data_IF_041058799375
#
_entry.id   IF_041058799375
#
_cell.length_a   1.000
_cell.length_b   1.000
_cell.length_c   1.000
_cell.angle_alpha   90.00
_cell.angle_beta   90.00
_cell.angle_gamma   90.00
#
_symmetry.space_group_name_H-M   'P 1'
#
loop_
_entity.id
_entity.type
_entity.pdbx_description
1 polymer ?
#
# COMPACT_ATOMS: atom_id res chain seq x y z
N UNK A 1 11.84 -20.99 -17.11
CA UNK A 1 11.60 -21.98 -16.55
C UNK A 1 10.40 -22.90 -16.73
N UNK A 2 9.79 -24.21 -16.68
CA UNK A 2 9.16 -24.80 -16.52
C UNK A 2 7.67 -24.17 -15.87
N UNK A 3 6.56 -24.48 -16.11
CA UNK A 3 5.39 -24.18 -15.14
C UNK A 3 5.81 -24.95 -13.84
N UNK A 4 5.89 -25.62 -13.97
CA UNK A 4 6.27 -26.75 -12.66
C UNK A 4 7.04 -25.90 -11.75
N UNK A 5 8.29 -25.37 -11.93
CA UNK A 5 9.27 -24.70 -11.20
C UNK A 5 8.86 -23.10 -10.87
N UNK A 6 8.65 -22.86 -11.76
CA UNK A 6 7.33 -21.07 -11.74
C UNK A 6 6.25 -21.23 -10.23
N UNK A 7 5.56 -22.35 -10.41
CA UNK A 7 4.95 -22.41 -9.33
C UNK A 7 5.38 -22.41 -8.19
N UNK A 8 6.19 -23.61 -7.56
CA UNK A 8 7.26 -23.71 -6.61
C UNK A 8 7.87 -22.63 -6.39
N UNK A 9 8.37 -22.03 -7.10
CA UNK A 9 9.37 -20.90 -6.69
C UNK A 9 8.08 -19.68 -6.49
N UNK A 10 7.14 -19.33 -7.24
CA UNK A 10 5.74 -18.37 -6.42
C UNK A 10 5.31 -18.77 -5.77
N UNK A 11 5.23 -20.09 -4.69
CA UNK A 11 5.10 -20.09 -3.38
C UNK A 11 6.23 -20.34 -2.89
N UNK A 12 7.09 -20.45 -2.45
CA UNK A 12 8.51 -20.37 -1.57
C UNK A 12 8.62 -18.75 -1.39
N UNK A 13 8.49 -17.51 -2.58
CA UNK A 13 8.54 -16.25 -2.46
C UNK A 13 7.15 -16.01 -1.69
N UNK A 14 6.46 -16.03 -1.60
CA UNK A 14 5.17 -15.96 -1.06
C UNK A 14 4.90 -15.88 0.28
N UNK A 15 5.68 -17.28 0.45
CA UNK A 15 6.00 -17.64 2.07
C UNK A 15 6.51 -16.72 2.63
N UNK A 16 7.57 -15.92 2.30
CA UNK A 16 8.18 -15.11 3.03
C UNK A 16 7.95 -13.62 3.55
N UNK A 17 6.44 -13.19 2.70
CA UNK A 17 5.49 -11.83 3.56
C UNK A 17 4.59 -12.42 4.48
N UNK A 18 4.34 -14.14 4.58
CA UNK A 18 3.60 -14.61 5.32
C UNK A 18 4.49 -14.61 6.85
N UNK A 19 5.51 -15.28 6.87
CA UNK A 19 6.20 -15.58 7.52
C UNK A 19 6.62 -14.27 8.29
N UNK A 20 6.79 -13.31 7.68
CA UNK A 20 6.61 -11.81 8.13
C UNK A 20 5.59 -11.28 9.04
N UNK A 21 4.79 -11.45 8.31
CA UNK A 21 3.47 -11.52 8.97
C UNK A 21 3.19 -11.78 10.17
N UNK A 22 3.37 -13.54 9.98
CA UNK A 22 3.62 -14.18 11.21
C UNK A 22 4.28 -13.57 13.23
N UNK A 23 5.36 -13.41 12.29
CA UNK A 23 6.33 -12.92 13.14
C UNK A 23 6.40 -11.18 13.79
N UNK A 24 5.14 -10.49 12.66
CA UNK A 24 4.86 -8.96 12.99
C UNK A 24 3.85 -9.23 14.45
N UNK A 25 2.51 -9.81 13.87
CA UNK A 25 1.65 -10.10 14.90
C UNK A 25 1.80 -10.68 16.20
N UNK A 26 2.63 -11.55 16.41
CA UNK A 26 2.85 -12.11 17.51
C UNK A 26 4.25 -11.88 18.45
N UNK A 27 4.67 -10.52 17.91
CA UNK A 27 5.95 -9.63 18.40
C UNK A 27 5.22 -8.36 18.97
N UNK A 28 4.29 -7.43 17.90
CA UNK A 28 3.17 -6.58 18.36
C UNK A 28 2.84 -6.27 19.72
N UNK A 29 2.72 -4.91 20.32
CA UNK A 29 1.97 -4.92 21.44
C UNK A 29 0.54 -4.88 21.50
N UNK A 30 0.44 -3.70 20.08
CA UNK A 30 -1.05 -3.22 20.37
C UNK A 30 -2.14 -4.46 19.50
N UNK A 31 -3.45 -4.40 20.18
CA UNK A 31 -4.55 -5.05 19.55
C UNK A 31 -4.72 -4.78 18.20
N UNK A 32 -4.19 -3.79 17.40
CA UNK A 32 -4.71 -3.46 15.91
C UNK A 32 -4.15 -4.65 15.29
N UNK A 33 -2.37 -4.29 15.67
CA UNK A 33 -2.06 -5.89 14.92
C UNK A 33 -1.92 -6.62 14.97
N UNK A 34 -2.16 -7.48 16.33
CA UNK A 34 -2.00 -8.04 17.30
C UNK A 34 -3.40 -9.21 16.93
N UNK A 35 -4.47 -8.56 17.33
CA UNK A 35 -5.86 -9.24 17.21
C UNK A 35 -6.82 -8.63 15.64
N UNK A 36 -6.64 -7.92 15.70
CA UNK A 36 -7.33 -6.96 14.55
C UNK A 36 -6.62 -7.28 13.03
N UNK A 37 -5.36 -7.99 13.11
CA UNK A 37 -4.90 -8.17 12.00
C UNK A 37 -4.26 -7.16 10.96
N UNK A 38 -4.72 -5.76 11.27
CA UNK A 38 -4.18 -4.73 10.57
C UNK A 38 -2.51 -4.31 10.33
N UNK A 39 -2.01 -5.20 9.42
CA UNK A 39 -1.01 -5.66 8.33
C UNK A 39 -0.90 -6.20 7.77
N UNK A 40 0.49 -5.58 6.49
CA UNK A 40 0.74 -6.10 5.27
C UNK A 40 2.18 -6.58 5.87
N UNK A 41 2.33 -7.55 5.38
CA UNK A 41 3.89 -7.77 4.42
C UNK A 41 3.72 -7.78 3.02
N UNK A 42 5.12 -7.70 2.57
CA UNK A 42 4.96 -7.35 1.20
C UNK A 42 7.05 -7.52 0.94
N UNK A 43 7.41 -8.20 -0.49
CA UNK A 43 8.93 -8.03 -0.92
C UNK A 43 8.84 -7.06 -2.29
N UNK A 44 10.05 -6.59 -2.45
CA UNK A 44 9.96 -5.66 -3.90
C UNK A 44 11.23 -6.29 -4.12
N UNK A 45 11.31 -6.16 -5.79
CA UNK A 45 12.85 -6.31 -6.20
C UNK A 45 13.71 -4.89 -6.03
N UNK A 46 14.72 -4.87 -7.10
CA UNK A 46 15.96 -3.76 -6.37
C UNK A 46 15.29 -2.44 -7.51
N UNK A 47 14.36 -2.84 -8.34
CA UNK A 47 13.65 -1.82 -9.40
C UNK A 47 12.28 -1.00 -8.82
N UNK A 48 11.87 -1.91 -7.36
CA UNK A 48 10.91 -1.59 -6.27
C UNK A 48 9.48 -2.02 -7.13
N UNK A 49 9.67 -3.29 -7.92
CA UNK A 49 8.15 -3.71 -8.26
C UNK A 49 7.83 -4.89 -7.10
N UNK A 50 6.61 -4.92 -6.86
CA UNK A 50 5.76 -5.70 -5.63
C UNK A 50 6.61 -7.32 -5.77
N UNK A 51 6.95 -8.09 -5.70
CA UNK A 51 6.99 -9.61 -6.21
C UNK A 51 5.90 -10.37 -5.48
N UNK A 52 5.52 -10.07 -4.29
CA UNK A 52 4.76 -10.78 -3.24
C UNK A 52 4.57 -10.29 -1.98
N UNK A 53 3.10 -10.65 -1.87
CA UNK A 53 2.39 -9.86 -0.61
C UNK A 53 1.42 -11.07 0.58
N UNK A 54 1.95 -10.91 1.43
CA UNK A 54 0.53 -11.33 2.49
C UNK A 54 -0.16 -10.18 2.80
N UNK A 55 -1.90 -10.44 1.83
CA UNK A 55 -2.28 -9.29 2.11
C UNK A 55 -3.24 -9.77 3.31
N UNK A 56 -3.48 -8.96 4.26
CA UNK A 56 -4.63 -8.99 5.12
C UNK A 56 -5.67 -7.86 4.63
N UNK A 57 -4.85 -6.95 3.97
CA UNK A 57 -5.86 -5.35 4.05
C UNK A 57 -6.07 -4.70 2.42
N UNK A 58 -7.22 -4.81 1.96
CA UNK A 58 -6.96 -4.35 0.37
C UNK A 58 -6.62 -3.16 -0.21
N UNK A 59 -6.32 -2.29 1.54
CA UNK A 59 -6.15 -0.54 0.79
C UNK A 59 -4.29 -0.49 0.81
N UNK A 60 -3.90 -1.97 0.87
CA UNK A 60 -2.76 -2.00 0.71
C UNK A 60 -2.15 -2.03 -0.40
N UNK A 61 -2.39 -2.23 -1.23
CA UNK A 61 -2.43 -3.34 -2.94
C UNK A 61 -1.90 -2.18 -3.45
N UNK A 62 -2.29 -1.20 -3.61
CA UNK A 62 -1.79 0.12 -4.60
C UNK A 62 -0.79 1.19 -3.85
N UNK A 63 -0.66 1.53 -2.27
CA UNK A 63 -0.08 2.01 -1.73
C UNK A 63 1.04 1.64 -0.77
N UNK A 64 1.34 0.61 -1.00
CA UNK A 64 2.70 0.08 -0.55
C UNK A 64 3.59 0.28 -1.87
N UNK A 65 3.39 -0.19 -2.97
CA UNK A 65 4.34 -0.08 -4.31
C UNK A 65 4.51 1.48 -4.15
N UNK A 66 3.53 2.53 -4.02
CA UNK A 66 4.11 4.03 -4.17
C UNK A 66 5.15 4.39 -2.95
N UNK A 67 4.64 3.79 -1.68
CA UNK A 67 5.63 4.16 -0.15
C UNK A 67 7.58 4.09 -1.15
N UNK A 68 7.56 2.55 -1.18
CA UNK A 68 8.59 2.50 -2.28
C UNK A 68 9.05 2.88 -3.18
N UNK A 69 8.49 3.31 -4.04
CA UNK A 69 9.15 4.64 -5.01
C UNK A 69 9.25 5.79 -4.67
N UNK A 70 8.49 6.71 -3.95
CA UNK A 70 9.05 7.62 -3.03
C UNK A 70 10.40 7.80 -1.90
N UNK A 71 10.63 6.19 -2.01
CA UNK A 71 12.00 6.05 -1.46
C UNK A 71 12.90 5.82 -2.03
N UNK A 72 12.32 5.35 -3.34
CA UNK A 72 13.49 5.03 -4.33
C UNK A 72 13.92 6.54 -4.87
N UNK A 73 12.86 7.27 -4.91
CA UNK A 73 13.24 8.74 -5.49
C UNK A 73 14.12 9.43 -4.86
N UNK A 74 13.81 9.15 -3.26
CA UNK A 74 14.37 10.27 -2.33
C UNK A 74 15.71 10.10 -1.39
N UNK A 75 16.11 8.77 -1.82
CA UNK A 75 17.35 8.30 -1.32
C UNK A 75 18.00 7.17 -2.48
N UNK A 76 18.35 8.02 -3.39
CA UNK A 76 18.84 7.17 -4.43
C UNK A 76 20.52 6.89 -4.67
N UNK A 77 20.74 5.56 -4.28
CA UNK A 77 22.43 5.28 -4.50
C UNK A 77 22.88 5.85 -2.77
N UNK A 78 21.94 5.96 -1.83
CA UNK A 78 21.87 6.19 -0.42
C UNK A 78 21.56 5.15 0.50
N UNK A 79 21.18 4.47 0.11
CA UNK A 79 20.25 3.55 1.02
C UNK A 79 21.24 2.05 1.24
N UNK A 80 21.65 2.00 2.32
CA UNK A 80 22.96 0.86 2.90
C UNK A 80 21.95 -0.44 3.33
N UNK A 81 22.95 -1.11 3.84
CA UNK A 81 22.37 -2.57 4.92
C UNK A 81 21.96 -2.04 6.32
N UNK A 82 21.09 -2.86 6.77
CA UNK A 82 20.60 -2.81 8.55
C UNK A 82 19.87 -0.97 8.10
N UNK A 83 19.69 -0.22 7.10
CA UNK A 83 18.87 1.18 6.94
C UNK A 83 17.16 0.13 7.10
N UNK A 84 16.14 1.05 7.79
CA UNK A 84 14.79 0.95 7.64
C UNK A 84 14.66 2.67 7.59
N UNK A 85 13.41 2.72 6.57
CA UNK A 85 13.02 3.68 6.28
C UNK A 85 11.42 3.56 6.63
N UNK A 86 11.21 4.69 7.27
CA UNK A 86 9.97 4.99 7.77
C UNK A 86 8.98 5.80 6.94
N UNK A 87 7.44 5.92 6.92
CA UNK A 87 6.90 7.11 6.27
C UNK A 87 5.40 6.63 6.66
N UNK A 88 4.48 7.43 6.34
CA UNK A 88 3.23 7.74 6.31
C UNK A 88 2.18 8.13 6.08
N UNK A 89 3.28 9.26 5.74
CA UNK A 89 2.47 10.63 4.25
C UNK A 89 1.61 9.99 3.25
N UNK A 90 0.62 10.20 3.66
CA UNK A 90 -0.38 10.28 2.35
C UNK A 90 -0.39 10.36 0.78
N UNK A 91 0.69 12.11 1.00
CA UNK A 91 1.21 12.08 -0.25
C UNK A 91 2.20 11.54 -0.39
N UNK A 92 2.68 10.63 0.23
CA UNK A 92 4.17 9.92 -0.73
C UNK A 92 4.02 8.44 -0.32
N UNK A 93 2.87 7.63 -0.34
CA UNK A 93 2.37 6.64 -0.75
C UNK A 93 1.83 5.91 0.59
N UNK A 94 2.03 6.92 1.46
CA UNK A 94 0.39 6.65 2.60
C UNK A 94 -0.84 6.09 2.70
N UNK A 95 -1.55 6.17 3.57
CA UNK A 95 -3.27 5.35 3.36
C UNK A 95 -3.62 6.55 3.86
N UNK A 96 -3.48 6.49 5.63
CA UNK A 96 -3.70 7.60 6.44
C UNK A 96 -2.66 7.56 7.34
N UNK A 97 -2.75 8.73 8.30
CA UNK A 97 -1.36 8.64 9.00
C UNK A 97 -0.90 7.74 9.91
N UNK A 98 -2.20 6.73 10.69
CA UNK A 98 -2.30 5.56 11.48
C UNK A 98 -1.41 4.08 10.98
N UNK A 99 -1.70 4.23 9.62
CA UNK A 99 -0.77 3.43 8.57
C UNK A 99 0.94 3.68 8.43
N UNK A 100 1.66 3.25 9.40
CA UNK A 100 3.17 3.34 9.51
C UNK A 100 3.79 2.31 8.44
N UNK A 101 4.32 2.49 7.18
CA UNK A 101 5.18 1.84 6.32
C UNK A 101 6.50 1.65 7.14
N UNK A 102 7.44 0.60 7.03
CA UNK A 102 8.74 0.65 7.17
C UNK A 102 9.23 -0.42 6.36
N UNK A 103 10.30 0.28 5.42
CA UNK A 103 10.70 -0.50 4.31
C UNK A 103 12.45 -0.53 4.36
N UNK A 104 13.14 -1.53 3.83
CA UNK A 104 14.18 -2.43 4.16
C UNK A 104 14.89 -2.78 3.29
N UNK A 105 16.02 -2.51 2.49
CA UNK A 105 16.49 -2.35 1.42
C UNK A 105 17.42 -3.70 2.03
N UNK A 106 17.44 -4.92 0.71
CA UNK A 106 18.28 -6.04 0.93
C UNK A 106 19.21 -6.25 0.21
N UNK A 107 20.27 -6.49 1.31
CA UNK A 107 21.43 -6.46 0.15
C UNK A 107 22.05 -8.09 0.62
N UNK A 108 23.07 -8.62 -0.83
CA UNK A 108 23.31 -9.90 -0.95
C UNK A 108 24.67 -9.30 -2.08
N UNK A 109 25.89 -10.10 -1.25
CA UNK A 109 27.19 -9.82 -1.62
C UNK A 109 27.41 -8.43 -2.41
N UNK A 110 27.40 -7.57 -2.06
CA UNK A 110 27.39 -5.97 -2.09
C UNK A 110 26.62 -5.60 -3.28
N UNK A 111 25.57 -6.48 -4.12
CA UNK A 111 24.39 -5.80 -4.51
C UNK A 111 23.11 -5.89 -3.72
N UNK A 112 22.51 -4.56 -3.79
CA UNK A 112 20.89 -4.73 -3.43
C UNK A 112 19.92 -5.76 -4.65
N UNK A 113 19.10 -6.91 -3.79
CA UNK A 113 18.50 -7.54 -3.94
C UNK A 113 17.18 -6.82 -4.42
N UNK A 114 16.67 -6.43 -3.61
CA UNK A 114 15.31 -5.64 -3.21
C UNK A 114 14.61 -5.01 -2.23
N UNK A 115 13.86 -5.12 -1.16
CA UNK A 115 13.07 -4.59 -0.36
C UNK A 115 12.22 -5.87 0.09
N UNK A 116 12.60 -5.82 2.16
CA UNK A 116 11.29 -6.34 2.91
C UNK A 116 10.70 -4.93 3.28
N UNK A 117 9.11 -5.20 3.21
CA UNK A 117 8.38 -4.03 3.45
C UNK A 117 6.99 -4.60 4.18
N UNK A 118 6.70 -3.72 5.58
CA UNK A 118 5.56 -3.86 6.25
C UNK A 118 5.05 -2.45 6.18
N UNK A 119 3.28 -2.67 6.50
CA UNK A 119 2.71 -1.52 7.01
C UNK A 119 2.00 -2.15 7.92
N UNK A 120 1.48 -1.48 8.80
CA UNK A 120 0.85 -1.80 10.07
C UNK A 120 0.11 -0.48 10.74
N UNK A 121 -0.81 -0.57 11.16
CA UNK A 121 -1.93 0.44 11.54
C UNK A 121 -2.09 0.76 12.98
N UNK A 122 -1.13 1.83 13.35
CA UNK A 122 -0.76 2.04 15.03
C UNK A 122 -2.06 2.58 15.53
N UNK A 123 -2.19 2.21 16.66
CA UNK A 123 -3.70 2.33 17.54
C UNK A 123 -3.71 4.18 18.01
N UNK A 124 -2.52 4.72 17.59
CA UNK A 124 -2.50 6.11 17.76
C UNK A 124 -1.42 7.12 16.68
N UNK A 125 -1.43 8.19 16.38
CA UNK A 125 -0.19 8.62 15.58
C UNK A 125 -0.19 9.91 16.04
N UNK A 126 -0.47 10.37 17.40
CA UNK A 126 -0.71 11.86 17.85
C UNK A 126 -1.87 12.91 17.17
N UNK A 127 -2.73 12.33 16.55
CA UNK A 127 -3.64 12.91 16.33
C UNK A 127 -4.52 13.61 17.39
N UNK A 128 -5.43 15.01 16.69
CA UNK A 128 -6.15 15.76 17.76
C UNK A 128 -7.11 14.79 18.59
N UNK A 129 -7.71 13.45 18.55
CA UNK A 129 -8.09 12.96 19.52
C UNK A 129 -8.20 11.57 19.11
N UNK A 130 -8.40 10.37 20.47
CA UNK A 130 -7.64 9.03 20.62
C UNK A 130 -8.22 8.41 19.10
N UNK A 131 -6.83 7.39 18.18
CA UNK A 131 -7.33 6.80 17.01
C UNK A 131 -7.46 7.72 16.04
N UNK A 132 -6.43 9.16 16.27
CA UNK A 132 -6.06 9.69 15.13
C UNK A 132 -6.93 9.89 14.12
N UNK A 133 -8.12 10.22 14.29
CA UNK A 133 -8.69 10.23 12.98
C UNK A 133 -10.15 11.03 13.52
N UNK A 134 -9.83 12.21 13.75
CA UNK A 134 -10.73 13.71 13.84
C UNK A 134 -11.84 13.81 13.18
N UNK A 135 -13.15 13.43 13.05
CA UNK A 135 -13.89 13.54 12.19
C UNK A 135 -14.23 15.23 11.98
N UNK A 136 -13.94 16.19 12.15
CA UNK A 136 -13.64 17.36 12.38
C UNK A 136 -11.94 17.86 11.38
N UNK A 137 -11.45 17.06 11.23
CA UNK A 137 -10.11 17.33 10.58
C UNK A 137 -10.36 18.26 9.01
N UNK A 138 -10.19 18.86 8.90
CA UNK A 138 -9.76 20.04 8.03
C UNK A 138 -8.31 19.73 7.18
N UNK A 139 -7.61 19.60 7.96
CA UNK A 139 -5.96 19.50 7.31
C UNK A 139 -5.11 18.30 8.04
N UNK A 140 -4.33 18.22 7.38
CA UNK A 140 -3.10 16.84 7.49
C UNK A 140 -2.93 16.63 8.77
N UNK A 141 -2.33 17.67 9.52
CA UNK A 141 -1.52 18.11 10.80
C UNK A 141 -2.10 17.81 11.92
N UNK A 142 -3.54 18.26 11.93
CA UNK A 142 -4.62 17.94 12.55
C UNK A 142 -4.96 16.00 12.97
N UNK A 143 -5.11 15.19 11.94
CA UNK A 143 -4.86 14.42 12.14
C UNK A 143 -3.56 13.56 13.09
N UNK A 144 -2.91 14.06 13.35
CA UNK A 144 -1.30 13.70 13.59
C UNK A 144 -0.09 13.53 12.90
N UNK A 145 1.09 13.12 13.39
CA UNK A 145 2.49 13.01 13.33
C UNK A 145 2.35 12.81 11.58
N UNK A 146 2.58 13.36 10.84
CA UNK A 146 2.98 13.09 9.61
C UNK A 146 4.59 12.95 9.19
N UNK A 147 5.10 11.55 8.91
CA UNK A 147 6.10 11.35 7.94
C UNK A 147 6.31 11.07 6.67
N UNK A 148 7.54 12.50 6.60
CA UNK A 148 8.11 12.16 5.11
C UNK A 148 8.99 10.65 5.16
N UNK A 149 8.93 9.97 4.09
CA UNK A 149 10.30 9.36 3.71
C UNK A 149 11.21 10.05 4.63
N UNK A 150 12.12 9.01 6.14
CA UNK A 150 12.77 9.15 6.27
C UNK A 150 13.99 7.85 6.85
N UNK A 151 15.23 8.29 7.27
CA UNK A 151 15.45 6.55 8.44
C UNK A 151 14.98 6.64 9.89
N UNK A 152 14.20 5.63 10.06
CA UNK A 152 14.41 5.28 11.26
C UNK A 152 15.51 4.71 12.23
N UNK A 153 15.91 3.27 11.06
CA UNK A 153 17.37 2.78 11.40
C UNK A 153 18.48 3.16 10.20
N UNK A 154 19.40 4.08 10.72
CA UNK A 154 20.52 4.22 9.90
C UNK A 154 21.77 3.07 10.38
N UNK A 155 21.62 1.97 8.99
CA UNK A 155 23.07 1.15 9.25
C UNK A 155 22.74 0.37 10.60
N UNK A 156 21.44 0.25 11.01
CA UNK A 156 21.10 -1.05 12.11
C UNK A 156 20.74 0.36 13.55
N UNK A 157 21.42 1.76 13.36
CA UNK A 157 21.25 2.73 14.82
C UNK A 157 20.12 3.17 14.43
N UNK A 158 19.64 3.04 15.79
CA UNK A 158 17.78 3.57 15.88
C UNK A 158 18.65 5.79 15.70
N UNK A 159 17.36 6.11 15.41
CA UNK A 159 17.35 7.77 14.71
C UNK A 159 16.55 8.04 15.53
N UNK A 160 17.11 9.07 17.07
CA UNK A 160 16.98 9.33 17.71
C UNK A 160 15.81 10.31 17.99
N UNK A 161 15.67 11.49 17.09
CA UNK A 161 14.82 12.47 16.50
C UNK A 161 13.75 11.70 15.67
N UNK A 162 13.68 10.54 15.41
CA UNK A 162 12.31 9.57 14.94
C UNK A 162 11.47 9.52 16.17
N UNK A 163 11.84 8.33 17.16
CA UNK A 163 11.26 7.93 18.07
C UNK A 163 11.19 9.00 18.89
N UNK A 164 11.85 9.67 19.41
CA UNK A 164 11.52 10.79 20.07
C UNK A 164 9.91 11.67 19.93
N UNK A 165 9.90 11.94 18.17
CA UNK A 165 8.47 11.90 17.92
C UNK A 165 7.51 11.31 18.65
N UNK A 166 7.62 10.04 18.40
CA UNK A 166 6.96 9.15 19.02
C UNK A 166 6.61 9.07 20.48
N UNK A 167 7.81 9.53 20.81
CA UNK A 167 7.40 9.69 22.77
C UNK A 167 6.89 10.80 23.33
N UNK A 168 6.92 11.62 22.65
CA UNK A 168 6.39 13.15 22.62
C UNK A 168 5.33 13.56 22.23
N UNK A 169 4.66 12.95 21.18
CA UNK A 169 3.43 13.13 19.95
C UNK A 169 2.44 12.44 20.23
N UNK A 170 2.46 11.02 20.72
CA UNK A 170 1.82 9.60 20.73
C UNK A 170 1.22 9.31 22.05
N UNK A 171 -0.02 8.77 22.49
CA UNK A 171 -0.47 7.80 23.19
C UNK A 171 0.16 6.79 23.54
N UNK A 172 0.11 6.35 24.67
CA UNK A 172 1.08 4.97 24.97
C UNK A 172 2.12 4.64 24.00
N UNK A 173 3.39 5.79 24.45
CA UNK A 173 4.01 5.39 23.33
C UNK A 173 5.12 3.98 23.63
N UNK A 174 5.41 3.80 24.87
CA UNK A 174 6.04 2.00 25.22
C UNK A 174 5.50 1.30 23.87
N UNK A 175 3.93 1.30 23.98
CA UNK A 175 3.36 0.30 23.02
C UNK A 175 3.33 0.82 21.22
N UNK A 176 3.77 1.82 21.06
CA UNK A 176 3.88 2.24 20.11
C UNK A 176 5.69 2.00 19.41
N UNK A 177 6.83 2.29 20.42
CA UNK A 177 7.20 2.29 20.24
C UNK A 177 8.10 0.18 19.83
N UNK A 178 7.03 -0.18 20.69
CA UNK A 178 7.36 -2.02 20.36
C UNK A 178 6.41 -2.52 19.15
N UNK A 179 5.62 -1.71 18.83
CA UNK A 179 4.54 -2.07 17.41
C UNK A 179 6.11 -1.55 16.37
N UNK A 180 6.33 -0.26 16.11
CA UNK A 180 7.93 -0.52 15.76
C UNK A 180 9.15 -1.68 15.48
N UNK A 181 9.24 -1.78 16.56
CA UNK A 181 10.19 -2.40 16.99
C UNK A 181 9.83 -4.19 16.24
N UNK A 182 8.61 -4.28 16.72
CA UNK A 182 8.25 -5.54 15.61
C UNK A 182 8.08 -5.72 14.24
N UNK A 183 8.09 -4.44 14.05
CA UNK A 183 7.75 -3.93 11.86
C UNK A 183 9.42 -3.92 11.62
N UNK A 184 10.33 -3.47 12.37
CA UNK A 184 12.16 -3.78 12.29
C UNK A 184 11.92 -5.31 12.04
N UNK A 185 11.73 -6.16 13.09
CA UNK A 185 12.15 -7.48 13.09
C UNK A 185 11.68 -8.39 12.15
N UNK A 186 10.17 -7.57 11.42
CA UNK A 186 9.32 -8.52 10.91
C UNK A 186 10.44 -8.00 9.51
N UNK A 187 10.52 -6.87 8.96
CA UNK A 187 11.71 -6.38 8.05
C UNK A 187 13.01 -7.45 8.00
N UNK A 188 14.10 -7.47 8.97
CA UNK A 188 15.02 -8.32 9.26
C UNK A 188 14.40 -9.66 8.47
N UNK A 189 13.54 -10.24 9.66
CA UNK A 189 13.21 -11.98 8.65
C UNK A 189 12.98 -11.92 7.60
N UNK A 190 12.47 -11.29 6.30
CA UNK A 190 12.08 -10.57 5.06
C UNK A 190 13.52 -10.85 4.60
N UNK A 191 14.35 -9.92 4.99
CA UNK A 191 15.70 -9.76 4.67
C UNK A 191 16.70 -10.92 4.35
N UNK A 192 16.51 -11.30 5.68
CA UNK A 192 16.94 -12.74 5.92
C UNK A 192 16.38 -13.76 4.58
N UNK A 193 15.08 -14.02 4.80
CA UNK A 193 14.83 -15.12 3.82
C UNK A 193 15.01 -14.56 2.21
N UNK A 194 15.25 -13.59 1.60
CA UNK A 194 15.39 -13.17 0.42
C UNK A 194 17.10 -13.54 0.42
N UNK A 195 17.75 -13.34 1.52
CA UNK A 195 19.43 -13.25 1.01
C UNK A 195 19.45 -15.42 0.75
N UNK A 196 18.98 -15.81 1.75
CA UNK A 196 18.71 -17.25 1.92
C UNK A 196 18.26 -18.14 0.74
N UNK A 197 16.68 -17.26 -0.51
CA UNK A 197 16.58 -17.75 -2.02
C UNK A 197 17.75 -17.58 -2.58
N UNK A 198 18.17 -16.19 -2.46
CA UNK A 198 19.48 -15.77 -3.82
C UNK A 198 20.61 -16.72 -2.98
N UNK A 199 21.19 -17.21 -2.34
CA UNK A 199 22.69 -18.00 -2.05
C UNK A 199 22.16 -19.25 -2.53
N UNK A 200 20.66 -19.91 -2.12
CA UNK A 200 20.89 -21.40 -3.11
C UNK A 200 20.62 -20.99 -4.68
N UNK A 201 19.78 -20.00 -4.94
CA UNK A 201 19.41 -19.58 -6.45
C UNK A 201 19.90 -18.94 -7.30
N UNK A 202 21.08 -18.44 -6.58
CA UNK A 202 22.19 -17.37 -7.97
C UNK A 202 21.45 -16.18 -7.85
N UNK A 203 22.10 -14.61 -7.58
CA UNK A 203 20.92 -13.66 -7.91
C UNK A 203 20.63 -13.30 -9.26
N UNK A 204 21.52 -14.30 -10.45
CA UNK A 204 20.55 -13.96 -12.12
C UNK A 204 19.90 -14.48 -12.12
N UNK A 205 19.85 -15.91 -11.42
CA UNK A 205 18.34 -16.74 -11.80
C UNK A 205 17.27 -16.41 -10.55
N UNK A 206 17.35 -15.85 -9.29
CA UNK A 206 16.36 -14.97 -8.97
C UNK A 206 15.78 -14.27 -9.57
N UNK A 207 16.11 -12.95 -9.97
CA UNK A 207 15.90 -11.59 -11.05
C UNK A 207 15.23 -12.48 -12.26
N UNK A 208 16.07 -13.22 -13.21
CA UNK A 208 14.94 -13.51 -14.04
C UNK A 208 14.01 -14.63 -13.46
N UNK A 209 13.85 -15.47 -12.36
CA UNK A 209 12.39 -16.31 -11.94
C UNK A 209 11.36 -14.67 -11.47
N UNK A 210 11.75 -13.84 -10.85
CA UNK A 210 10.93 -12.25 -10.39
C UNK A 210 10.30 -12.05 -11.33
N UNK A 211 11.20 -11.76 -13.11
CA UNK A 211 10.35 -11.47 -14.41
C UNK A 211 9.46 -12.76 -14.78
N UNK A 212 10.03 -13.19 -14.60
CA UNK A 212 8.75 -14.25 -15.44
C UNK A 212 7.71 -14.58 -14.41
N UNK A 213 7.61 -14.33 -13.01
CA UNK A 213 6.76 -14.72 -12.31
C UNK A 213 5.73 -13.21 -12.10
N UNK A 214 6.38 -12.11 -12.97
CA UNK A 214 5.99 -10.70 -12.99
C UNK A 214 4.90 -10.98 -14.36
N UNK A 215 5.52 -11.44 -15.67
CA UNK A 215 5.33 -12.13 -16.84
C UNK A 215 3.79 -12.66 -16.50
N UNK A 216 4.28 -13.54 -15.88
CA UNK A 216 2.90 -14.76 -15.45
C UNK A 216 1.89 -14.43 -15.27
N UNK A 217 1.94 -13.20 -13.59
CA UNK A 217 0.61 -12.52 -13.40
C UNK A 217 0.18 -11.84 -14.52
N UNK A 218 1.03 -11.08 -14.97
CA UNK A 218 0.02 -10.07 -16.21
C UNK A 218 -0.72 -11.19 -17.65
N UNK A 219 0.00 -11.94 -17.82
CA UNK A 219 -0.95 -12.80 -18.61
C UNK A 219 -1.81 -13.72 -18.04
N UNK A 220 -2.38 -13.88 -16.60
CA UNK A 220 -2.83 -14.51 -16.32
C UNK A 220 -4.64 -13.42 -15.88
N UNK A 221 -4.16 -11.99 -15.32
CA UNK A 221 -5.04 -11.11 -15.57
C UNK A 221 -5.82 -10.47 -16.95
N UNK A 222 -4.84 -10.24 -17.90
CA UNK A 222 -4.73 -9.88 -19.08
C UNK A 222 -6.08 -11.26 -20.08
N UNK A 223 -5.91 -12.51 -19.55
CA UNK A 223 -6.82 -13.16 -20.26
C UNK A 223 -7.75 -13.43 -19.66
N UNK A 224 -8.08 -13.45 -18.35
CA UNK A 224 -9.44 -12.93 -17.33
C UNK A 224 -10.15 -11.80 -18.01
N UNK A 225 -9.20 -10.68 -18.20
CA UNK A 225 -10.14 -9.34 -18.80
C UNK A 225 -10.81 -9.59 -20.45
N UNK A 226 -10.10 -10.40 -20.70
CA UNK A 226 -10.44 -10.45 -22.32
C UNK A 226 -11.18 -11.58 -21.86
N UNK A 227 -12.03 -12.29 -21.18
CA UNK A 227 -12.98 -12.92 -20.88
C UNK A 227 -14.35 -11.37 -20.58
N UNK A 228 -14.21 -10.69 -20.06
CA UNK A 228 -15.04 -9.49 -19.92
C UNK A 228 -15.68 -9.32 -20.73
N UNK A 229 -17.14 -8.34 -21.16
CA UNK A 229 -17.59 -7.62 -21.81
C UNK A 229 -16.86 -6.97 -22.62
N UNK A 230 -16.39 -5.87 -23.67
CA UNK A 230 -15.82 -4.90 -24.25
C UNK A 230 -16.78 -4.02 -24.29
N UNK A 231 -16.49 -2.82 -23.71
CA UNK A 231 -17.51 -1.18 -23.90
C UNK A 231 -16.70 -0.45 -22.91
N UNK A 232 -17.35 0.19 -22.65
CA UNK A 232 -17.17 1.59 -21.07
C UNK A 232 -18.70 1.83 -20.61
N UNK A 233 -17.92 1.43 -19.68
CA UNK A 233 -19.76 1.75 -18.33
C UNK A 233 -19.22 2.64 -17.19
N UNK A 234 -19.78 3.61 -16.95
CA UNK A 234 -20.04 4.89 -15.95
C UNK A 234 -21.28 4.24 -14.59
N UNK A 235 -20.57 4.59 -13.63
CA UNK A 235 -21.48 5.00 -12.41
C UNK A 235 -20.61 6.16 -11.64
N UNK A 236 -21.65 6.50 -10.95
CA UNK A 236 -21.89 7.97 -10.07
C UNK A 236 -22.58 7.24 -8.55
N UNK A 237 -22.43 7.85 -7.68
CA UNK A 237 -22.78 7.58 -6.39
C UNK A 237 -22.39 8.71 -5.57
N UNK A 238 -22.75 9.06 -4.48
CA UNK A 238 -22.84 10.31 -3.73
C UNK A 238 -22.04 9.66 -2.51
N UNK A 239 -21.21 10.36 -1.32
CA UNK A 239 -21.63 10.46 0.11
C UNK A 239 -21.57 11.69 0.80
N UNK A 240 -22.41 11.75 1.76
CA UNK A 240 -23.06 12.53 2.59
C UNK A 240 -21.99 13.67 3.20
N UNK A 241 -21.72 14.49 2.94
CA UNK A 241 -20.78 15.47 3.41
C UNK A 241 -20.82 15.65 5.12
N UNK A 242 -19.61 15.55 6.75
CA UNK A 242 -19.16 15.32 7.35
C UNK A 242 -19.36 16.56 7.96
N UNK A 243 -19.80 17.86 7.16
CA UNK A 243 -20.27 19.08 8.31
C UNK A 243 -21.07 19.94 7.49
N UNK A 244 -21.72 21.28 7.82
CA UNK A 244 -22.06 21.87 7.36
C UNK A 244 -21.73 22.87 6.30
N UNK A 245 -20.07 22.79 6.45
CA UNK A 245 -19.35 23.61 5.81
C UNK A 245 -19.15 22.44 4.20
N UNK A 246 -19.35 21.47 4.43
CA UNK A 246 -19.28 20.44 3.27
C UNK A 246 -20.62 20.51 2.12
N UNK A 247 -20.61 20.57 0.58
CA UNK A 247 -21.84 20.11 -0.05
C UNK A 247 -22.58 18.83 1.36
N UNK A 248 -24.03 18.83 1.24
CA UNK A 248 -24.80 17.75 1.71
C UNK A 248 -24.43 16.11 0.55
N UNK A 249 -24.37 16.03 -0.15
CA UNK A 249 -23.86 15.21 -1.12
C UNK A 249 -22.25 15.09 -2.04
N UNK A 250 -21.23 14.27 -2.12
CA UNK A 250 -20.31 14.76 -2.73
C UNK A 250 -20.12 13.67 -3.45
N UNK A 251 -20.15 14.03 -4.74
CA UNK A 251 -20.20 13.14 -5.90
C UNK A 251 -18.57 12.46 -6.14
N UNK A 252 -18.58 11.10 -6.62
CA UNK A 252 -17.83 10.27 -7.21
C UNK A 252 -18.10 9.64 -7.93
N UNK A 253 -17.78 10.09 -9.08
CA UNK A 253 -17.64 9.14 -10.78
C UNK A 253 -16.28 8.14 -11.44
N UNK A 254 -17.21 7.22 -11.56
CA UNK A 254 -16.12 6.13 -12.17
C UNK A 254 -16.33 5.80 -13.64
N UNK A 255 -15.33 5.86 -14.59
CA UNK A 255 -15.68 5.31 -15.90
C UNK A 255 -14.79 4.21 -16.26
N UNK A 256 -15.12 3.01 -16.13
CA UNK A 256 -14.53 1.71 -16.88
C UNK A 256 -14.82 1.26 -18.29
N UNK A 257 -13.51 1.61 -18.79
CA UNK A 257 -13.33 1.30 -20.40
C UNK A 257 -12.11 -0.46 -20.27
N UNK A 258 -13.18 -1.42 -20.46
CA UNK A 258 -12.39 -2.81 -21.02
C UNK A 258 -12.59 -2.72 -22.65
N UNK A 259 -11.21 -3.17 -22.83
CA UNK A 259 -10.89 -2.98 -24.36
C UNK A 259 -9.23 -3.70 -24.10
N UNK A 260 -9.23 -5.11 -25.56
CA UNK A 260 -8.29 -5.45 -25.67
C UNK A 260 -8.05 -6.61 -24.80
N UNK A 261 -6.84 -6.59 -24.12
CA UNK A 261 -6.78 -7.02 -22.84
C UNK A 261 -6.45 -6.26 -22.02
N UNK A 262 -6.95 -5.08 -21.46
CA UNK A 262 -6.75 -3.81 -20.25
C UNK A 262 -7.75 -3.62 -20.01
N UNK A 263 -7.66 -2.91 -18.98
CA UNK A 263 -8.94 -1.81 -18.13
C UNK A 263 -8.42 -0.54 -17.51
N UNK A 264 -9.12 0.71 -18.26
CA UNK A 264 -8.74 1.61 -17.74
C UNK A 264 -10.01 2.49 -17.29
N UNK A 265 -9.66 2.81 -16.26
CA UNK A 265 -10.76 3.71 -15.18
C UNK A 265 -10.14 5.22 -14.78
N UNK A 266 -11.50 5.58 -15.26
CA UNK A 266 -11.30 7.46 -15.30
C UNK A 266 -12.23 7.67 -13.72
N UNK A 267 -11.48 8.32 -13.04
CA UNK A 267 -12.28 8.79 -12.18
C UNK A 267 -12.72 10.79 -12.27
N UNK A 268 -12.57 11.46 -13.66
CA UNK A 268 -13.14 12.16 -14.32
C UNK A 268 -14.84 12.66 -14.08
N UNK A 269 -14.74 13.92 -13.07
CA UNK A 269 -16.07 14.37 -13.28
C UNK A 269 -16.36 14.09 -11.50
N UNK A 270 -15.39 13.57 -11.24
CA UNK A 270 -15.50 13.49 -9.15
C UNK A 270 -15.49 14.63 -9.08
N UNK A 271 -16.34 15.20 -7.76
CA UNK A 271 -16.17 16.61 -7.08
C UNK A 271 -14.92 16.95 -6.77
N UNK A 272 -14.52 18.06 -6.22
CA UNK A 272 -13.35 18.67 -5.62
C UNK A 272 -13.14 17.69 -4.58
N UNK A 273 -11.97 17.62 -3.76
CA UNK A 273 -11.31 17.70 -2.13
C UNK A 273 -12.53 18.62 -1.48
N UNK A 274 -12.77 18.13 -0.26
CA UNK A 274 -13.80 19.18 0.32
C UNK A 274 -12.65 19.32 1.77
N UNK A 275 -13.38 20.38 2.30
CA UNK A 275 -12.55 20.90 3.68
C UNK A 275 -13.31 20.19 5.17
N UNK A 276 -12.65 19.14 4.82
CA UNK A 276 -12.97 17.76 5.56
C UNK A 276 -11.96 16.16 5.87
N UNK A 277 -12.13 15.22 6.30
CA UNK A 277 -11.33 14.15 5.94
C UNK A 277 -11.64 13.42 5.10
N UNK A 278 -12.69 13.45 4.48
CA UNK A 278 -13.11 11.90 3.25
C UNK A 278 -12.32 12.15 2.25
N UNK A 279 -11.64 12.73 1.98
CA UNK A 279 -10.83 13.14 0.63
C UNK A 279 -9.76 11.97 0.79
N UNK A 280 -9.99 11.01 -0.36
CA UNK A 280 -8.84 9.45 -0.26
C UNK A 280 -7.61 9.96 -1.04
N UNK A 281 -6.55 9.92 -0.68
CA UNK A 281 -5.30 10.10 -1.39
C UNK A 281 -5.36 9.17 -2.67
N UNK A 282 -4.54 9.80 -3.71
CA UNK A 282 -4.25 8.71 -4.47
C UNK A 282 -3.76 7.36 -4.29
N UNK A 283 -3.28 6.99 -3.15
CA UNK A 283 -2.84 5.86 -2.96
C UNK A 283 -4.37 4.42 -2.63
N UNK A 284 -5.36 5.48 -1.90
CA UNK A 284 -6.10 4.96 -1.79
C UNK A 284 -7.23 4.51 -2.90
N UNK A 285 -7.13 5.39 -3.59
CA UNK A 285 -7.96 5.29 -5.15
C UNK A 285 -7.58 4.00 -5.91
N UNK A 286 -6.10 3.91 -6.02
CA UNK A 286 -5.50 2.77 -6.49
C UNK A 286 -5.67 1.64 -6.02
N UNK A 287 -5.35 1.52 -4.76
CA UNK A 287 -5.84 0.45 -3.96
C UNK A 287 -7.52 -0.41 -3.84
N UNK A 288 -8.34 0.29 -4.12
CA UNK A 288 -9.59 0.30 -4.24
C UNK A 288 -9.65 -0.26 -5.77
N UNK A 289 -9.31 0.42 -6.57
CA UNK A 289 -8.99 -0.13 -7.71
C UNK A 289 -8.77 -1.75 -8.16
N UNK A 290 -7.47 -1.67 -7.69
CA UNK A 290 -6.94 -3.16 -7.48
C UNK A 290 -7.69 -4.09 -6.95
N UNK A 291 -8.39 -4.08 -5.95
CA UNK A 291 -9.36 -4.52 -5.12
C UNK A 291 -10.58 -5.41 -6.24
N UNK A 292 -10.70 -3.93 -6.61
CA UNK A 292 -12.42 -4.48 -8.04
C UNK A 292 -11.94 -5.09 -9.08
N UNK A 293 -10.82 -4.94 -9.25
CA UNK A 293 -10.15 -5.46 -10.78
C UNK A 293 -9.79 -6.89 -10.47
N UNK A 294 -9.23 -7.11 -9.13
CA UNK A 294 -8.86 -8.48 -8.39
C UNK A 294 -10.56 -9.36 -8.79
N UNK A 295 -11.30 -8.87 -8.18
CA UNK A 295 -12.61 -9.18 -7.87
C UNK A 295 -13.09 -9.77 -9.01
N UNK A 296 -13.30 -8.79 -10.11
CA UNK A 296 -13.36 -9.18 -11.43
C UNK A 296 -12.88 -9.99 -12.32
N UNK A 297 -11.74 -10.46 -12.00
CA UNK A 297 -10.72 -10.92 -13.25
C UNK A 297 -10.48 -11.91 -12.42
N UNK A 298 -9.28 -12.69 -11.61
CA UNK A 298 -8.35 -13.77 -11.15
C UNK A 298 -7.93 -13.22 -9.83
N UNK A 299 -8.73 -14.15 -9.00
CA UNK A 299 -8.66 -13.63 -7.80
C UNK A 299 -7.32 -14.52 -7.11
N UNK A 300 -6.96 -15.78 -7.78
CA UNK A 300 -5.88 -16.66 -8.02
C UNK A 300 -4.37 -16.11 -8.42
N UNK A 301 -4.71 -15.13 -9.29
CA UNK A 301 -3.25 -14.71 -9.78
C UNK A 301 -2.24 -14.32 -8.90
N UNK A 302 -1.03 -14.19 -8.84
CA UNK A 302 -0.11 -14.26 -8.27
C UNK A 302 -0.19 -12.40 -8.15
N UNK A 303 0.13 -12.24 -6.60
CA UNK A 303 -0.31 -11.11 -5.86
C UNK A 303 0.90 -10.39 -6.12
N UNK A 304 1.47 -9.73 -7.38
CA UNK A 304 2.40 -8.83 -7.51
C UNK A 304 1.91 -7.73 -8.59
N UNK A 305 3.38 -6.60 -9.11
CA UNK A 305 2.79 -5.87 -9.63
C UNK A 305 2.50 -6.00 -11.14
N UNK A 306 2.88 -7.22 -11.81
CA UNK A 306 2.54 -7.97 -13.00
C UNK A 306 1.01 -7.73 -13.17
N UNK A 307 0.30 -8.19 -11.93
CA UNK A 307 -1.37 -8.40 -12.13
C UNK A 307 -1.68 -6.86 -12.33
N UNK A 308 -1.18 -5.80 -12.12
CA UNK A 308 -2.03 -4.65 -12.16
C UNK A 308 -1.17 -3.59 -13.67
N UNK A 309 -0.28 -4.32 -14.42
CA UNK A 309 0.01 -3.73 -15.15
C UNK A 309 -1.02 -3.59 -16.70
N UNK A 310 -1.85 -4.67 -16.61
CA UNK A 310 -2.76 -4.24 -17.66
C UNK A 310 -4.04 -2.96 -17.10
N UNK A 311 -3.69 -2.32 -15.94
CA UNK A 311 -4.99 -1.43 -15.42
C UNK A 311 -3.97 -0.34 -14.82
N UNK A 312 -4.59 0.52 -15.97
CA UNK A 312 -4.48 2.40 -16.38
C UNK A 312 -5.57 3.09 -14.88
N UNK A 313 -5.38 3.78 -14.22
CA UNK A 313 -6.23 4.95 -13.39
C UNK A 313 -5.86 6.44 -13.01
N UNK A 314 -6.73 7.15 -13.80
CA UNK A 314 -6.61 8.14 -13.84
C UNK A 314 -7.21 8.66 -12.85
N UNK A 315 -7.05 10.06 -12.55
CA UNK A 315 -8.03 10.81 -11.18
C UNK A 315 -7.44 12.12 -11.40
N UNK A 316 -8.27 13.40 -11.80
CA UNK A 316 -7.96 14.57 -11.16
C UNK A 316 -7.45 14.78 -10.30
N UNK A 317 -6.37 15.96 -10.18
CA UNK A 317 -5.46 16.53 -9.13
C UNK A 317 -6.37 17.03 -7.91
N UNK A 318 -6.79 17.38 -7.29
CA UNK A 318 -7.66 18.13 -6.66
C UNK A 318 -9.36 17.99 -6.66
N UNK A 319 -8.91 16.53 -6.74
CA UNK A 319 -10.51 15.73 -6.72
C UNK A 319 -10.50 15.37 -5.38
N UNK A 320 -11.19 14.44 -4.90
CA UNK A 320 -11.86 13.81 -3.55
C UNK A 320 -10.92 12.73 -3.57
N UNK A 321 -10.94 12.02 -5.25
CA UNK A 321 -10.42 11.22 -4.81
C UNK A 321 -8.61 10.86 -5.19
N UNK A 322 -8.25 11.95 -5.47
CA UNK A 322 -6.59 12.65 -5.61
C UNK A 322 -6.61 13.81 -4.73
N UNK A 323 -6.62 14.22 -3.50
CA UNK A 323 -6.57 15.92 -3.24
C UNK A 323 -5.10 16.55 -3.03
N UNK A 324 -5.02 17.47 -2.90
CA UNK A 324 -3.91 17.74 -2.91
C UNK A 324 -3.64 18.25 -1.09
N UNK A 325 -2.21 18.73 -0.93
CA UNK A 325 -1.94 18.96 0.73
C UNK A 325 -2.48 20.40 0.73
N UNK A 326 -2.89 20.98 1.92
CA UNK A 326 -2.58 19.80 2.69
C UNK A 326 -4.22 19.25 3.75
N UNK A 327 -5.21 18.69 2.46
CA UNK A 327 -6.21 18.64 3.03
C UNK A 327 -6.10 17.03 3.95
N UNK A 328 -7.02 17.21 4.98
CA UNK A 328 -7.51 15.80 5.94
C UNK A 328 -7.91 14.37 4.87
N UNK A 329 -7.16 13.34 5.42
CA UNK A 329 -7.63 11.69 4.38
C UNK A 329 -8.08 11.08 5.31
N UNK A 330 -8.28 11.12 6.43
CA UNK A 330 -8.52 9.74 7.52
C UNK A 330 -9.98 8.90 7.01
N UNK A 331 -10.96 9.90 7.14
CA UNK A 331 -12.43 8.99 6.28
C UNK A 331 -11.58 8.82 4.95
N UNK A 332 -11.23 9.39 4.37
CA UNK A 332 -10.70 8.79 3.00
C UNK A 332 -10.41 7.50 2.88
N UNK A 333 -9.59 7.04 3.85
CA UNK A 333 -9.28 5.51 3.81
C UNK A 333 -9.90 4.82 4.09
N UNK A 334 -11.35 4.97 5.23
CA UNK A 334 -11.99 3.95 5.54
C UNK A 334 -13.38 4.21 4.97
N UNK A 335 -14.09 5.56 4.83
CA UNK A 335 -15.27 5.47 4.21
C UNK A 335 -15.56 5.98 2.29
N UNK A 336 -14.54 6.62 1.93
CA UNK A 336 -14.43 7.17 0.65
C UNK A 336 -13.90 6.02 -0.35
N UNK A 337 -13.51 5.22 0.52
CA UNK A 337 -12.35 3.84 -0.02
C UNK A 337 -13.71 2.68 -0.20
N UNK A 338 -14.71 3.12 0.35
CA UNK A 338 -15.73 1.78 0.10
C UNK A 338 -16.82 2.44 -1.20
N UNK A 339 -16.75 3.55 -1.11
CA UNK A 339 -17.90 4.35 -1.79
C UNK A 339 -17.10 4.33 -3.63
N UNK A 340 -15.95 4.41 -3.63
CA UNK A 340 -15.30 4.01 -4.70
C UNK A 340 -15.06 2.88 -4.92
N UNK A 341 -15.58 1.52 -4.35
CA UNK A 341 -15.56 0.41 -4.51
C UNK A 341 -16.77 -0.09 -4.83
N UNK A 342 -17.68 0.70 -4.52
CA UNK A 342 -19.31 0.37 -4.24
C UNK A 342 -19.49 1.05 -6.19
N UNK A 343 -18.56 2.55 -6.27
CA UNK A 343 -19.11 2.66 -7.56
C UNK A 343 -18.22 2.37 -8.84
N UNK A 344 -17.19 1.12 -8.84
CA UNK A 344 -16.43 0.69 -9.66
C UNK A 344 -17.27 -0.37 -9.84
N UNK A 345 -17.64 -1.55 -8.80
CA UNK A 345 -18.66 -2.21 -9.44
C UNK A 345 -20.08 -2.17 -9.95
N UNK A 346 -20.59 -0.57 -9.29
CA UNK A 346 -21.96 -0.59 -10.40
C UNK A 346 -21.52 0.24 -12.18
N UNK A 347 -20.73 0.53 -11.98
CA UNK A 347 -20.46 0.37 -13.36
C UNK A 347 -19.94 -0.90 -13.91
N UNK A 348 -20.18 -2.01 -13.50
CA UNK A 348 -19.85 -3.05 -13.94
C UNK A 348 -20.86 -3.96 -13.96
N UNK A 349 -21.92 -3.47 -13.15
CA UNK A 349 -23.21 -3.88 -12.55
C UNK A 349 -24.37 -4.86 -13.85
N UNK A 350 -23.89 -4.29 -15.10
CA UNK A 350 -25.14 -3.94 -16.60
C UNK A 350 -24.30 -3.58 -17.79
N UNK A 351 -22.92 -4.89 -18.06
CA UNK A 351 -22.09 -5.01 -19.23
C UNK A 351 -22.32 -5.05 -20.07
#
# INVERSE_FOLDING_TARGET
MNPAELEVFQTALSFIPEEMGVALRRTSYSPNIKERMDASCALFDAEGRMVAQAEHIPVHLGSMPLAVEAVLRDFPGTLREDDQIILNDPYRGGTHLPDVTLIRPVFFRDGLLGFAVNRAHHADIGGRTPGSMPADATRLDEEGLVLEPQKLLDRGRERAVVLDRFREETLNPAERLGDLRAQVAANQLGARRLAEVAARMGVTRLRGSIDELLDYAERRVRAAISSLPRGTWAAEDVLEGASPEEPEFIRIRAEIAVGGSGIAVDFSGTDRQVRGNLNAPFAVTLSATYYVVRCLTDPAAPRNAGAYRPVQVVAEEGSLVRPRPPAAVAAGNVETSQRIVDVLFLAMAEP
#
